data_IF_515295273672
#
_entry.id   IF_515295273672
#
_cell.length_a   1.000
_cell.length_b   1.000
_cell.length_c   1.000
_cell.angle_alpha   90.00
_cell.angle_beta   90.00
_cell.angle_gamma   90.00
#
_symmetry.space_group_name_H-M   'P 1'
#
loop_
_entity.id
_entity.type
_entity.pdbx_description
1 polymer ?
#
# COMPACT_ATOMS: atom_id res chain seq x y z
N UNK A 1 -31.69 15.44 -15.96
CA UNK A 1 -30.41 15.61 -15.02
C UNK A 1 -30.21 14.86 -14.57
N UNK A 2 -28.90 14.39 -14.47
CA UNK A 2 -28.41 13.26 -13.69
C UNK A 2 -27.58 13.83 -12.22
N UNK A 3 -28.13 13.12 -11.17
CA UNK A 3 -27.68 13.45 -9.56
C UNK A 3 -26.47 12.77 -9.61
N UNK A 4 -24.88 13.39 -8.97
CA UNK A 4 -24.16 13.36 -8.94
C UNK A 4 -23.88 13.10 -7.17
N UNK A 5 -23.86 11.85 -6.65
CA UNK A 5 -22.76 11.84 -5.20
C UNK A 5 -21.34 11.77 -5.21
N UNK A 6 -20.88 12.23 -4.30
CA UNK A 6 -19.41 12.32 -3.84
C UNK A 6 -19.19 11.76 -2.92
N UNK A 7 -18.45 10.34 -2.78
CA UNK A 7 -18.17 9.90 -1.18
C UNK A 7 -16.59 9.83 -1.03
N UNK A 8 -16.40 9.74 0.57
CA UNK A 8 -15.21 9.52 0.71
C UNK A 8 -13.97 11.04 -0.09
N UNK A 9 -12.83 10.68 -0.66
CA UNK A 9 -11.77 11.91 -0.85
C UNK A 9 -12.54 12.48 -2.40
N UNK A 10 -13.57 11.85 -3.02
CA UNK A 10 -14.37 12.46 -3.89
C UNK A 10 -14.67 14.03 -3.90
N UNK A 11 -15.18 14.17 -2.34
CA UNK A 11 -15.52 15.14 -1.92
C UNK A 11 -14.81 16.18 -2.02
N UNK A 12 -13.77 15.97 -1.60
CA UNK A 12 -12.67 17.38 -1.42
C UNK A 12 -11.90 17.86 -2.74
N UNK A 13 -12.28 17.06 -3.72
CA UNK A 13 -12.18 17.24 -5.34
C UNK A 13 -13.16 18.24 -5.83
N UNK A 14 -14.44 18.40 -5.38
CA UNK A 14 -15.81 19.50 -5.60
C UNK A 14 -16.09 20.47 -4.23
N UNK A 15 -15.39 20.11 -3.19
CA UNK A 15 -15.97 20.81 -2.47
C UNK A 15 -17.52 20.78 -1.80
N UNK A 16 -18.12 19.51 -2.07
CA UNK A 16 -19.76 19.47 -2.14
C UNK A 16 -19.87 18.33 -1.73
N UNK A 17 -20.93 17.59 -1.10
CA UNK A 17 -21.61 16.37 -1.21
C UNK A 17 -22.25 15.42 -2.46
N UNK A 18 -22.65 16.29 -3.11
CA UNK A 18 -23.97 16.26 -4.01
C UNK A 18 -23.81 17.52 -5.29
N UNK A 19 -24.31 17.28 -6.88
CA UNK A 19 -24.74 18.54 -7.25
C UNK A 19 -25.48 17.54 -8.72
N UNK A 20 -25.93 18.38 -9.50
CA UNK A 20 -26.72 17.81 -10.63
C UNK A 20 -25.67 18.57 -12.10
N UNK A 21 -26.06 17.72 -12.90
CA UNK A 21 -25.59 18.01 -14.28
C UNK A 21 -26.65 18.14 -15.27
N UNK A 22 -26.62 19.19 -16.15
CA UNK A 22 -27.54 19.26 -17.42
C UNK A 22 -27.18 18.48 -18.49
N UNK A 23 -27.03 16.94 -18.22
CA UNK A 23 -26.88 15.96 -19.46
C UNK A 23 -27.46 14.52 -19.31
N UNK A 24 -28.02 13.83 -20.12
CA UNK A 24 -28.35 12.69 -20.10
C UNK A 24 -28.36 11.96 -21.13
N UNK A 25 -27.86 10.58 -21.30
CA UNK A 25 -28.03 9.43 -22.62
C UNK A 25 -26.01 10.09 -22.41
N UNK A 26 -25.50 9.75 -21.44
CA UNK A 26 -23.97 10.11 -21.98
C UNK A 26 -23.50 8.53 -21.39
N UNK A 27 -22.42 8.05 -22.11
CA UNK A 27 -21.33 6.85 -20.88
C UNK A 27 -20.58 7.65 -19.72
N UNK A 28 -20.66 6.49 -18.83
CA UNK A 28 -19.47 6.79 -17.58
C UNK A 28 -18.68 7.27 -18.30
N UNK A 29 -17.67 6.81 -18.97
CA UNK A 29 -16.27 7.61 -19.64
C UNK A 29 -16.44 9.17 -20.12
N UNK A 30 -17.56 9.51 -21.08
CA UNK A 30 -17.88 10.90 -20.92
C UNK A 30 -18.19 11.93 -19.57
N UNK A 31 -19.18 11.02 -18.81
CA UNK A 31 -19.02 11.83 -17.58
C UNK A 31 -18.01 12.17 -16.98
N UNK A 32 -17.04 10.99 -17.03
CA UNK A 32 -15.49 10.89 -16.31
C UNK A 32 -14.81 12.41 -16.89
N UNK A 33 -14.73 12.54 -18.22
CA UNK A 33 -14.38 13.34 -18.72
C UNK A 33 -14.94 14.95 -18.37
N UNK A 34 -16.36 14.70 -18.59
CA UNK A 34 -17.06 16.14 -17.93
C UNK A 34 -17.02 16.35 -16.59
N UNK A 35 -16.61 15.85 -15.42
CA UNK A 35 -16.10 15.79 -13.87
C UNK A 35 -14.67 16.75 -14.03
N UNK A 36 -14.02 16.27 -14.67
CA UNK A 36 -12.78 16.30 -15.21
C UNK A 36 -12.27 18.08 -14.85
N UNK A 37 -13.38 18.20 -16.36
CA UNK A 37 -13.72 19.92 -16.61
C UNK A 37 -14.26 20.55 -15.58
N UNK A 38 -15.22 20.57 -15.16
CA UNK A 38 -15.80 21.04 -14.05
C UNK A 38 -15.31 21.06 -12.60
N UNK A 39 -14.43 20.48 -12.91
CA UNK A 39 -13.26 20.22 -11.27
C UNK A 39 -12.88 21.73 -10.94
N UNK A 40 -13.05 22.06 -9.54
CA UNK A 40 -12.50 23.53 -9.39
C UNK A 40 -10.75 23.11 -9.29
N UNK A 41 -10.53 24.08 -9.38
CA UNK A 41 -8.81 23.97 -9.99
C UNK A 41 -7.65 24.27 -8.40
N UNK A 42 -8.35 24.71 -7.54
CA UNK A 42 -7.98 24.99 -6.16
C UNK A 42 -8.40 23.77 -5.20
N UNK A 43 -8.47 22.58 -5.36
CA UNK A 43 -9.66 21.22 -5.33
C UNK A 43 -8.46 20.26 -5.12
N UNK A 44 -8.71 19.33 -4.48
CA UNK A 44 -7.91 17.97 -4.54
C UNK A 44 -8.37 17.05 -6.02
N UNK A 45 -7.26 16.67 -6.16
CA UNK A 45 -6.80 15.79 -7.81
C UNK A 45 -7.96 15.07 -7.38
N UNK A 46 -8.85 14.69 -8.64
CA UNK A 46 -9.55 13.15 -8.85
C UNK A 46 -9.13 12.24 -9.66
N UNK A 47 -8.80 10.97 -8.99
CA UNK A 47 -8.23 10.31 -9.68
C UNK A 47 -9.19 8.97 -10.41
N UNK A 48 -9.07 9.06 -11.80
CA UNK A 48 -10.59 8.72 -12.31
C UNK A 48 -10.01 7.19 -12.91
N UNK A 49 -9.04 6.77 -12.74
CA UNK A 49 -8.36 5.30 -12.62
C UNK A 49 -8.89 4.66 -11.85
N UNK A 50 -8.93 5.04 -10.26
CA UNK A 50 -9.22 4.42 -8.76
C UNK A 50 -10.27 4.65 -8.43
N UNK A 51 -11.89 4.99 -9.55
CA UNK A 51 -13.58 5.16 -8.94
C UNK A 51 -13.56 4.02 -8.85
N UNK A 52 -14.97 3.73 -8.02
CA UNK A 52 -16.16 2.94 -8.13
C UNK A 52 -17.50 3.90 -8.81
N UNK A 53 -17.51 3.30 -9.76
CA UNK A 53 -19.08 4.16 -10.38
C UNK A 53 -20.49 3.46 -9.90
N UNK A 54 -21.06 3.72 -9.26
CA UNK A 54 -22.35 3.10 -8.90
C UNK A 54 -23.86 4.13 -9.58
N UNK A 55 -24.59 3.54 -10.52
CA UNK A 55 -25.23 3.94 -11.16
C UNK A 55 -26.74 3.39 -10.78
N UNK A 56 -27.62 4.04 -9.68
CA UNK A 56 -28.64 3.34 -8.84
C UNK A 56 -28.29 2.61 -7.64
N UNK A 57 -27.22 2.42 -7.39
CA UNK A 57 -26.40 1.18 -6.30
C UNK A 57 -25.97 0.24 -6.76
N UNK A 58 -26.01 0.58 -8.28
CA UNK A 58 -25.79 -0.86 -8.83
C UNK A 58 -24.04 -0.86 -9.65
N UNK A 59 -23.03 -1.44 -9.26
CA UNK A 59 -21.92 -0.94 -9.88
C UNK A 59 -21.75 -1.08 -11.04
N UNK A 60 -21.46 0.10 -12.00
CA UNK A 60 -21.31 0.27 -13.39
C UNK A 60 -20.13 -1.03 -13.78
N UNK A 61 -19.33 -1.52 -13.56
CA UNK A 61 -18.18 -2.80 -13.56
C UNK A 61 -19.19 -4.25 -13.94
N UNK A 62 -20.09 -4.26 -12.94
CA UNK A 62 -21.12 -5.35 -13.54
C UNK A 62 -22.05 -5.46 -14.80
N UNK A 63 -21.92 -3.69 -14.95
CA UNK A 63 -22.80 -3.41 -16.31
C UNK A 63 -21.92 -3.57 -17.43
N UNK A 64 -22.19 -2.39 -18.20
CA UNK A 64 -21.13 -2.33 -19.74
C UNK A 64 -19.80 -1.53 -18.72
N UNK A 65 -19.44 -1.20 -17.68
CA UNK A 65 -17.93 -0.67 -17.23
C UNK A 65 -18.62 0.93 -17.62
N UNK A 66 -17.21 1.20 -18.46
CA UNK A 66 -17.27 2.67 -18.86
C UNK A 66 -17.57 3.47 -20.07
N UNK A 67 -18.62 2.04 -20.68
CA UNK A 67 -19.68 2.57 -21.97
C UNK A 67 -20.95 2.32 -21.32
N UNK A 68 -21.20 1.39 -20.21
CA UNK A 68 -22.45 1.82 -19.40
C UNK A 68 -23.05 3.51 -19.51
N UNK A 69 -24.56 3.59 -20.20
CA UNK A 69 -25.49 4.69 -20.57
C UNK A 69 -25.94 5.09 -18.85
N UNK A 70 -25.63 6.14 -18.73
CA UNK A 70 -26.79 6.91 -17.43
C UNK A 70 -27.32 7.84 -18.35
N UNK A 71 -28.74 7.99 -17.56
CA UNK A 71 -30.06 8.41 -18.75
C UNK A 71 -30.57 9.84 -17.34
N UNK A 72 -31.47 10.44 -18.01
CA UNK A 72 -32.30 11.26 -16.97
C UNK A 72 -32.45 10.81 -15.66
N UNK A 73 -32.42 11.38 -14.80
CA UNK A 73 -32.96 10.73 -13.41
C UNK A 73 -32.04 9.91 -12.66
N UNK A 74 -31.27 9.39 -13.27
CA UNK A 74 -30.36 8.45 -12.71
C UNK A 74 -29.39 9.34 -11.59
N UNK A 75 -29.07 8.45 -10.40
CA UNK A 75 -28.17 8.71 -9.48
C UNK A 75 -26.75 8.18 -9.78
N UNK A 76 -26.25 8.58 -9.68
CA UNK A 76 -24.76 8.22 -9.94
C UNK A 76 -23.45 8.68 -8.65
N UNK A 77 -22.75 7.66 -7.93
CA UNK A 77 -22.31 7.51 -6.61
C UNK A 77 -20.96 7.45 -7.48
N UNK A 78 -20.10 8.65 -7.07
CA UNK A 78 -18.65 8.43 -7.19
C UNK A 78 -17.70 8.39 -6.12
N UNK A 79 -17.02 7.04 -5.99
CA UNK A 79 -16.45 6.58 -4.86
C UNK A 79 -14.66 5.94 -5.39
N UNK A 80 -14.85 6.99 -4.75
CA UNK A 80 -12.55 6.67 -4.79
C UNK A 80 -12.77 5.14 -4.13
N UNK A 81 -12.20 4.51 -5.12
CA UNK A 81 -11.81 2.65 -4.64
C UNK A 81 -10.19 3.42 -4.03
N UNK A 82 -10.32 3.67 -2.45
CA UNK A 82 -9.03 3.30 -2.24
C UNK A 82 -8.41 1.96 -2.17
N UNK A 83 -8.16 1.78 -2.99
CA UNK A 83 -6.51 0.86 -3.37
C UNK A 83 -6.05 1.48 -2.52
N UNK A 84 -5.34 1.74 -1.33
CA UNK A 84 -4.62 2.22 -0.29
C UNK A 84 -4.36 3.77 -1.25
N UNK A 85 -4.88 4.46 -0.82
CA UNK A 85 -4.45 6.13 -1.68
C UNK A 85 -2.99 5.66 -2.02
N UNK A 86 -2.48 6.67 -2.90
CA UNK A 86 -1.20 6.69 -3.48
C UNK A 86 -0.18 7.93 -2.00
N UNK A 87 0.20 6.87 -0.96
CA UNK A 87 0.03 7.52 0.12
C UNK A 87 1.55 7.14 0.16
N UNK A 88 2.27 8.65 0.67
CA UNK A 88 3.98 8.00 0.74
C UNK A 88 4.45 7.62 2.39
N UNK A 89 3.26 7.47 2.83
CA UNK A 89 3.80 7.08 4.41
C UNK A 89 2.50 6.07 4.62
N UNK A 90 2.62 5.40 5.34
CA UNK A 90 1.53 4.67 5.88
C UNK A 90 1.66 4.81 7.70
N UNK A 91 0.90 4.98 8.33
CA UNK A 91 1.20 4.72 9.87
C UNK A 91 0.20 3.85 10.20
N UNK A 92 0.57 2.96 11.66
CA UNK A 92 -0.24 2.13 12.05
C UNK A 92 0.30 1.46 13.33
N UNK A 93 -0.50 0.87 14.46
CA UNK A 93 -0.13 0.60 16.29
C UNK A 93 -0.23 -1.20 15.92
N UNK A 94 0.72 -1.24 16.01
CA UNK A 94 0.64 -3.20 16.70
C UNK A 94 1.57 -3.12 18.02
N UNK A 95 0.73 -3.56 18.67
CA UNK A 95 0.93 -4.49 20.12
C UNK A 95 1.61 -2.83 20.99
N UNK A 96 0.78 -1.31 20.63
CA UNK A 96 1.13 0.02 21.23
C UNK A 96 2.83 -0.07 20.58
N UNK A 97 2.92 -0.44 20.05
CA UNK A 97 4.37 0.09 19.06
C UNK A 97 3.79 0.97 17.55
N UNK A 98 4.25 2.15 17.89
CA UNK A 98 3.67 2.72 16.41
C UNK A 98 5.04 2.27 15.17
N UNK A 99 4.19 1.98 14.42
CA UNK A 99 4.68 1.48 12.94
C UNK A 99 4.66 2.58 12.06
N UNK A 100 5.94 3.04 11.43
CA UNK A 100 5.63 3.36 10.20
C UNK A 100 6.45 3.27 8.67
N UNK A 101 5.74 3.40 7.90
CA UNK A 101 6.20 3.04 6.70
C UNK A 101 6.72 3.77 5.22
N UNK A 102 7.26 3.77 5.06
CA UNK A 102 7.82 4.49 3.54
C UNK A 102 8.77 3.75 2.17
N UNK A 103 8.22 4.14 1.54
CA UNK A 103 8.95 3.56 0.68
C UNK A 103 10.21 4.83 -0.29
N UNK A 104 11.07 4.09 -0.35
CA UNK A 104 12.07 5.35 -0.71
C UNK A 104 12.88 4.86 -2.40
N UNK A 105 12.40 5.51 -3.23
CA UNK A 105 13.12 5.30 -4.53
C UNK A 105 14.78 4.80 -4.87
N UNK A 106 15.08 3.86 -4.99
CA UNK A 106 16.82 3.60 -5.07
C UNK A 106 17.70 4.32 -6.80
N UNK A 107 16.53 5.00 -7.04
CA UNK A 107 17.65 5.64 -8.33
C UNK A 107 18.77 6.80 -7.98
N UNK A 108 18.52 7.39 -6.47
CA UNK A 108 19.53 7.77 -5.92
C UNK A 108 20.98 6.46 -5.79
N UNK A 109 22.10 6.94 -5.59
CA UNK A 109 23.12 6.19 -4.96
C UNK A 109 22.75 6.33 -3.23
N UNK A 110 21.87 4.77 -2.96
CA UNK A 110 21.45 4.36 -1.50
C UNK A 110 22.25 3.33 -1.16
N UNK A 111 23.09 3.05 -0.44
CA UNK A 111 23.96 1.94 0.22
C UNK A 111 23.78 2.04 1.51
N UNK A 112 24.32 1.07 2.08
CA UNK A 112 24.19 0.33 3.45
C UNK A 112 24.71 1.78 4.41
N UNK A 113 25.76 3.02 3.86
CA UNK A 113 25.75 3.72 4.79
C UNK A 113 24.84 4.54 5.14
N UNK A 114 24.46 4.79 4.39
CA UNK A 114 22.46 5.76 4.29
C UNK A 114 22.14 4.93 6.11
N UNK A 115 21.65 4.16 5.83
CA UNK A 115 20.97 3.31 6.74
C UNK A 115 21.68 3.38 8.02
N UNK A 116 23.10 3.12 7.98
CA UNK A 116 23.94 3.27 9.41
C UNK A 116 23.72 5.04 9.49
N UNK A 117 24.01 6.14 9.01
CA UNK A 117 23.59 7.39 9.14
C UNK A 117 21.91 7.33 9.29
N UNK A 118 21.10 7.36 9.12
CA UNK A 118 19.90 7.16 9.87
C UNK A 118 19.52 6.49 11.10
N UNK A 119 20.60 5.62 11.40
CA UNK A 119 20.38 5.14 12.59
C UNK A 119 21.10 5.87 13.86
N UNK A 120 22.20 6.25 13.44
CA UNK A 120 22.54 7.34 14.23
C UNK A 120 21.79 8.46 14.57
N UNK A 121 21.08 9.53 13.49
CA UNK A 121 20.38 10.19 13.32
C UNK A 121 19.76 10.20 14.25
N UNK A 122 18.70 8.96 14.32
CA UNK A 122 17.85 8.68 14.90
C UNK A 122 17.63 7.67 15.88
N UNK A 123 18.29 7.61 16.64
CA UNK A 123 18.45 6.44 17.88
C UNK A 123 17.59 6.26 18.43
N UNK A 124 16.21 6.96 18.56
CA UNK A 124 14.85 6.70 19.56
C UNK A 124 13.89 5.62 18.30
N UNK A 125 14.24 5.98 17.14
CA UNK A 125 13.57 5.12 16.36
C UNK A 125 14.20 3.43 16.05
N UNK A 126 13.97 2.64 15.68
CA UNK A 126 14.42 1.35 15.37
C UNK A 126 13.86 0.92 14.00
N UNK A 127 14.80 0.54 12.95
CA UNK A 127 15.16 0.85 11.60
C UNK A 127 15.37 -0.39 10.85
N UNK A 128 14.24 -0.98 10.06
CA UNK A 128 14.48 -2.05 8.99
C UNK A 128 14.16 -1.85 7.59
N UNK A 129 14.99 -2.13 6.74
CA UNK A 129 14.64 -2.17 5.56
C UNK A 129 14.18 -3.35 4.52
N UNK A 130 13.17 -3.56 3.74
CA UNK A 130 12.98 -4.77 3.32
C UNK A 130 12.90 -4.19 1.49
N UNK A 131 13.46 -5.15 0.52
CA UNK A 131 13.22 -4.62 -0.46
C UNK A 131 12.02 -4.63 -1.09
N UNK A 132 11.42 -4.03 -1.94
CA UNK A 132 9.88 -3.35 -2.75
C UNK A 132 9.16 -4.78 -3.17
N UNK A 133 10.22 -5.74 -4.07
CA UNK A 133 9.86 -6.30 -4.56
C UNK A 133 9.28 -7.90 -3.53
N UNK A 134 9.91 -7.73 -2.43
CA UNK A 134 9.31 -8.92 -1.59
C UNK A 134 7.90 -8.10 -0.72
N UNK A 135 7.02 -7.07 -0.74
CA UNK A 135 6.16 -6.75 0.01
C UNK A 135 4.77 -6.51 -0.99
N UNK A 136 4.27 -7.45 -0.80
CA UNK A 136 2.85 -7.64 -1.68
C UNK A 136 1.87 -6.52 -1.58
N UNK A 137 1.51 -6.25 -0.29
CA UNK A 137 0.76 -4.92 0.08
C UNK A 137 0.46 -4.52 1.16
N UNK A 138 0.32 -3.24 1.66
CA UNK A 138 0.21 -3.26 3.04
C UNK A 138 -0.49 -4.44 4.36
N UNK A 139 -1.17 -5.27 3.54
CA UNK A 139 -2.28 -6.21 4.91
C UNK A 139 -1.30 -7.12 4.39
N UNK A 140 -0.30 -7.60 3.67
CA UNK A 140 0.81 -8.46 3.76
C UNK A 140 2.16 -7.79 5.12
N UNK A 141 2.21 -6.92 4.62
CA UNK A 141 3.57 -6.27 5.39
C UNK A 141 3.23 -6.15 6.56
N UNK A 142 1.64 -5.77 7.23
CA UNK A 142 0.99 -5.46 8.29
C UNK A 142 1.32 -6.78 9.13
N UNK A 143 0.86 -8.19 8.28
CA UNK A 143 0.56 -9.65 9.23
C UNK A 143 1.96 -9.86 9.75
N UNK A 144 2.76 -9.48 7.82
CA UNK A 144 4.30 -9.97 8.77
C UNK A 144 4.83 -9.13 10.00
N UNK A 145 4.63 -8.22 9.98
CA UNK A 145 4.97 -7.25 11.21
C UNK A 145 4.63 -7.71 12.50
N UNK A 146 3.22 -7.63 12.42
CA UNK A 146 2.62 -8.61 13.65
C UNK A 146 2.95 -9.85 14.10
N UNK A 147 3.61 -10.98 13.46
CA UNK A 147 4.08 -12.04 13.46
C UNK A 147 5.69 -11.40 14.68
N UNK A 148 6.31 -10.55 13.97
CA UNK A 148 7.60 -10.21 14.85
C UNK A 148 7.66 -9.36 16.11
N UNK A 149 6.22 -9.09 15.87
CA UNK A 149 6.05 -7.50 17.11
C UNK A 149 5.54 -8.68 18.28
N UNK A 150 5.06 -9.58 17.61
CA UNK A 150 3.95 -10.97 18.84
C UNK A 150 5.14 -11.69 19.27
N UNK A 151 6.15 -12.06 18.46
CA UNK A 151 7.58 -13.11 18.67
C UNK A 151 8.40 -12.27 19.68
N UNK A 152 8.56 -10.65 19.75
CA UNK A 152 9.12 -9.88 20.53
C UNK A 152 8.84 -10.24 21.98
N UNK A 153 7.39 -10.14 21.79
CA UNK A 153 6.48 -9.77 23.35
C UNK A 153 6.66 -11.17 23.82
N UNK A 154 6.71 -11.90 23.32
CA UNK A 154 6.59 -13.63 24.01
C UNK A 154 8.09 -14.25 24.11
N UNK A 155 9.30 -13.58 23.69
CA UNK A 155 10.58 -13.56 23.73
C UNK A 155 10.83 -14.98 22.90
N UNK A 156 10.36 -14.49 21.94
CA UNK A 156 10.40 -16.09 20.84
C UNK A 156 10.78 -15.20 19.20
N UNK A 157 11.44 -14.32 19.58
CA UNK A 157 12.48 -14.08 18.35
C UNK A 157 13.26 -15.29 17.40
N UNK A 158 13.11 -15.30 16.49
CA UNK A 158 14.34 -16.23 15.67
C UNK A 158 15.74 -15.18 15.50
N UNK A 159 15.83 -14.06 16.00
CA UNK A 159 17.32 -13.45 16.30
C UNK A 159 17.17 -12.72 17.62
N UNK A 160 18.34 -11.74 18.05
CA UNK A 160 18.39 -10.97 19.08
C UNK A 160 17.74 -9.30 18.71
N UNK A 161 17.49 -9.54 17.78
CA UNK A 161 16.55 -8.15 17.57
C UNK A 161 15.24 -8.60 16.71
N UNK A 162 14.39 -7.42 16.80
CA UNK A 162 13.15 -7.61 15.85
C UNK A 162 13.77 -6.94 14.64
N UNK A 163 14.13 -6.22 14.45
CA UNK A 163 14.34 -5.50 12.90
C UNK A 163 15.10 -6.70 12.32
N UNK A 164 16.07 -7.46 13.06
CA UNK A 164 16.39 -9.21 11.72
C UNK A 164 15.51 -9.99 12.20
N UNK A 165 14.44 -10.36 13.07
CA UNK A 165 13.73 -11.40 12.97
C UNK A 165 12.11 -11.03 11.92
N UNK A 166 12.28 -9.41 11.71
CA UNK A 166 11.55 -8.76 10.43
C UNK A 166 11.94 -9.28 9.01
N UNK A 167 13.08 -8.85 9.01
CA UNK A 167 13.96 -9.27 7.83
C UNK A 167 13.97 -11.21 7.39
N UNK A 168 13.94 -12.08 8.68
CA UNK A 168 13.87 -13.04 8.31
C UNK A 168 12.77 -13.76 7.67
N UNK A 169 11.55 -13.23 8.82
CA UNK A 169 10.49 -13.57 8.05
C UNK A 169 9.92 -13.28 6.72
N UNK A 170 10.21 -12.39 6.51
CA UNK A 170 10.58 -11.84 4.62
C UNK A 170 11.26 -12.34 3.92
N UNK A 171 11.85 -13.25 4.44
CA UNK A 171 12.99 -13.49 3.37
C UNK A 171 12.33 -15.18 3.88
N UNK A 172 11.37 -15.81 4.39
CA UNK A 172 11.26 -17.15 5.02
C UNK A 172 12.28 -17.95 5.28
N UNK A 173 13.33 -17.71 5.50
CA UNK A 173 14.64 -18.17 6.41
C UNK A 173 14.80 -17.77 7.69
N UNK A 174 15.32 -19.31 8.66
CA UNK A 174 16.00 -19.31 9.71
C UNK A 174 17.34 -18.46 9.24
N UNK A 175 18.47 -18.29 8.41
CA UNK A 175 19.86 -17.90 8.23
C UNK A 175 20.10 -16.25 7.73
N UNK A 176 19.88 -15.19 9.38
CA UNK A 176 20.60 -13.85 8.50
C UNK A 176 21.08 -13.65 7.36
N UNK A 177 22.03 -14.29 6.75
CA UNK A 177 22.88 -14.15 5.73
C UNK A 177 21.45 -14.16 4.58
N UNK A 178 21.26 -15.22 4.57
CA UNK A 178 20.16 -15.57 3.51
C UNK A 178 19.08 -14.29 3.56
N UNK A 179 18.74 -14.19 4.27
CA UNK A 179 17.40 -13.07 4.49
C UNK A 179 17.97 -11.37 4.06
N UNK A 180 19.29 -11.49 4.54
CA UNK A 180 20.26 -9.82 4.37
C UNK A 180 20.31 -10.23 2.25
N UNK A 181 21.46 -10.78 2.07
CA UNK A 181 21.52 -11.07 0.63
C UNK A 181 20.22 -11.23 -0.15
N UNK A 182 18.89 -11.59 0.29
CA UNK A 182 17.40 -11.80 -0.88
C UNK A 182 16.63 -10.49 -0.61
N UNK A 183 16.49 -10.33 0.86
CA UNK A 183 15.31 -9.13 0.94
C UNK A 183 16.01 -8.12 1.70
N UNK A 184 17.26 -7.66 2.09
CA UNK A 184 18.08 -6.69 2.41
C UNK A 184 17.75 -5.48 0.92
N UNK A 185 18.55 -4.36 1.75
CA UNK A 185 18.98 -3.26 0.35
C UNK A 185 19.62 -3.55 -0.63
N UNK A 186 19.49 -3.39 -1.95
CA UNK A 186 20.17 -3.80 -2.95
C UNK A 186 20.03 -2.47 -3.81
N UNK A 187 21.28 -2.18 -4.64
CA UNK A 187 21.43 -1.41 -5.68
C UNK A 187 20.59 -1.16 -6.84
N UNK A 188 19.74 -0.19 -7.01
CA UNK A 188 18.80 0.40 -7.95
C UNK A 188 17.33 -0.53 -7.95
N UNK A 189 16.92 -0.75 -6.87
CA UNK A 189 15.87 -1.48 -6.08
C UNK A 189 15.18 -0.87 -5.23
N UNK A 190 13.94 -0.04 -5.63
CA UNK A 190 13.13 0.43 -4.14
C UNK A 190 13.29 -0.62 -3.12
N UNK A 191 12.75 -0.11 -1.58
CA UNK A 191 12.94 -0.58 -0.52
C UNK A 191 11.71 0.47 0.30
N UNK A 192 11.26 -0.68 1.12
CA UNK A 192 10.51 -0.31 2.17
C UNK A 192 11.47 0.25 3.18
N UNK A 193 11.44 1.28 4.16
CA UNK A 193 11.66 1.61 5.15
C UNK A 193 10.49 1.85 6.60
N UNK A 194 10.92 0.46 6.97
CA UNK A 194 10.00 0.35 8.33
C UNK A 194 10.58 0.96 9.17
N UNK A 195 10.02 1.89 10.30
CA UNK A 195 10.70 2.67 11.36
C UNK A 195 9.61 2.27 12.62
N UNK A 196 10.12 2.08 13.74
CA UNK A 196 9.30 1.63 14.89
C UNK A 196 9.80 2.51 15.57
N UNK A 197 8.98 3.28 16.01
CA UNK A 197 8.97 4.28 17.43
C UNK A 197 8.27 5.62 17.37
N UNK A 198 8.22 6.52 18.12
CA UNK A 198 7.43 7.61 18.45
C UNK A 198 7.14 8.43 16.98
N UNK A 199 5.75 8.83 16.95
CA UNK A 199 5.58 9.49 15.55
C UNK A 199 6.10 10.98 15.57
N UNK A 200 6.61 11.49 16.63
CA UNK A 200 7.35 12.99 16.09
C UNK A 200 8.68 12.42 16.05
N UNK A 201 9.74 11.94 16.44
CA UNK A 201 10.79 11.72 15.53
C UNK A 201 10.37 11.04 14.19
N UNK A 202 9.75 9.69 14.09
CA UNK A 202 9.30 10.07 12.88
C UNK A 202 9.03 11.10 11.42
N UNK A 203 8.49 12.28 12.25
CA UNK A 203 7.68 13.11 11.30
C UNK A 203 9.30 13.91 11.15
N UNK A 204 9.98 14.53 11.87
CA UNK A 204 11.36 14.98 11.64
C UNK A 204 12.33 14.06 10.62
N UNK A 205 12.46 12.58 10.36
CA UNK A 205 13.33 12.11 9.57
C UNK A 205 11.94 11.67 8.24
N UNK A 206 10.68 11.79 8.16
CA UNK A 206 10.22 11.74 7.34
C UNK A 206 10.59 13.35 6.58
N UNK A 207 10.28 14.19 6.78
CA UNK A 207 10.75 15.90 6.33
C UNK A 207 11.50 15.66 5.68
N UNK A 208 13.06 15.28 5.70
CA UNK A 208 14.11 14.91 5.45
C UNK A 208 13.89 13.91 4.38
N UNK A 209 13.66 12.76 4.19
CA UNK A 209 13.11 11.56 3.89
C UNK A 209 12.38 12.12 2.59
N UNK A 210 11.35 12.75 2.58
CA UNK A 210 10.30 12.82 1.67
C UNK A 210 10.65 13.75 0.25
N UNK A 211 11.98 13.72 0.23
CA UNK A 211 12.22 13.98 -1.71
C UNK A 211 12.55 12.63 -1.89
N UNK A 212 12.88 11.81 -1.39
CA UNK A 212 13.20 10.03 -1.58
C UNK A 212 12.01 9.45 -1.78
N UNK A 213 10.93 9.79 -0.91
CA UNK A 213 9.98 8.95 -1.29
C UNK A 213 9.02 9.08 -2.36
N UNK A 214 8.41 7.78 -2.68
CA UNK A 214 7.58 7.19 -3.96
C UNK A 214 6.23 6.58 -2.85
N UNK A 215 5.22 6.93 -4.16
CA UNK A 215 4.15 5.91 -3.50
C UNK A 215 4.19 4.83 -3.36
N UNK A 216 3.39 4.58 -1.53
CA UNK A 216 3.87 2.96 -1.07
C UNK A 216 2.99 2.01 -2.21
N UNK A 217 3.38 0.57 -2.06
CA UNK A 217 2.86 -0.25 -3.26
C UNK A 217 2.50 0.17 -4.93
N UNK A 218 2.81 0.66 -5.48
CA UNK A 218 2.23 1.50 -6.33
C UNK A 218 2.72 -0.08 -8.00
N UNK A 219 3.96 -0.79 -7.40
CA UNK A 219 4.41 -1.80 -8.48
C UNK A 219 3.94 -2.99 -7.88
N UNK A 220 3.10 -3.80 -8.42
CA UNK A 220 2.35 -4.91 -8.57
C UNK A 220 4.07 -6.31 -8.57
N UNK A 221 4.48 -6.75 -7.29
CA UNK A 221 5.31 -7.58 -7.45
C UNK A 221 5.13 -9.20 -7.14
N UNK A 222 3.75 -9.67 -7.24
CA UNK A 222 3.02 -10.80 -7.53
C UNK A 222 4.00 -11.73 -8.26
N UNK A 223 4.26 -11.45 -9.36
CA UNK A 223 5.30 -12.33 -10.32
C UNK A 223 6.44 -12.85 -9.75
N UNK A 224 7.20 -11.77 -9.62
CA UNK A 224 8.33 -11.74 -8.77
C UNK A 224 8.58 -12.99 -7.49
N UNK A 225 7.45 -12.60 -6.83
CA UNK A 225 6.88 -13.36 -5.29
C UNK A 225 6.64 -14.81 -5.77
N UNK A 226 6.04 -14.96 -6.74
CA UNK A 226 5.89 -16.11 -6.91
C UNK A 226 6.69 -17.16 -7.60
N UNK A 227 7.55 -16.71 -8.34
CA UNK A 227 8.91 -17.30 -8.95
C UNK A 227 9.51 -17.46 -7.50
N UNK A 228 10.09 -16.28 -7.03
CA UNK A 228 10.98 -16.19 -5.84
C UNK A 228 10.87 -17.38 -5.09
N UNK A 229 9.60 -17.29 -4.20
CA UNK A 229 9.09 -18.73 -3.01
C UNK A 229 8.47 -19.97 -3.68
N UNK A 230 8.56 -20.25 -5.46
CA UNK A 230 8.17 -21.40 -5.88
C UNK A 230 6.74 -21.77 -5.45
N UNK A 231 5.97 -20.95 -5.78
CA UNK A 231 4.91 -20.40 -5.63
C UNK A 231 3.93 -20.89 -6.63
N UNK A 232 3.41 -22.63 -6.83
CA UNK A 232 2.44 -22.70 -8.11
C UNK A 232 0.77 -22.27 -8.02
N UNK A 233 0.49 -22.23 -9.39
CA UNK A 233 -0.84 -21.90 -9.32
C UNK A 233 -1.89 -22.90 -8.42
N UNK A 234 -1.36 -24.28 -8.38
CA UNK A 234 -1.67 -25.58 -7.57
C UNK A 234 -1.70 -24.83 -6.21
N UNK A 235 -0.79 -24.32 -5.52
CA UNK A 235 -0.49 -23.34 -4.36
C UNK A 235 -1.57 -22.83 -4.17
N UNK A 236 -2.09 -22.27 -4.85
CA UNK A 236 -3.01 -20.71 -4.55
C UNK A 236 -4.20 -21.71 -4.67
N UNK A 237 -4.49 -22.40 -6.09
CA UNK A 237 -5.83 -23.12 -5.63
C UNK A 237 -6.17 -24.07 -4.95
N UNK A 238 -5.43 -24.25 -3.64
CA UNK A 238 -5.24 -25.27 -2.72
C UNK A 238 -5.75 -24.38 -1.60
N UNK A 239 -5.37 -22.81 -1.14
CA UNK A 239 -6.04 -22.27 -0.36
C UNK A 239 -7.61 -21.48 -0.83
N UNK A 240 -8.04 -22.19 0.27
CA UNK A 240 -9.83 -21.41 0.54
C UNK A 240 -9.78 -20.12 1.59
N UNK A 241 -8.97 -19.20 0.81
CA UNK A 241 -8.85 -17.57 0.95
C UNK A 241 -9.68 -16.72 -0.25
N UNK A 242 -9.76 -15.49 0.58
CA UNK A 242 -10.00 -14.09 -0.36
C UNK A 242 -8.21 -13.66 -0.85
N UNK A 243 -7.65 -14.14 -0.37
CA UNK A 243 -6.15 -13.83 -0.62
C UNK A 243 -5.06 -14.90 -0.39
N UNK A 244 -5.06 -15.64 -1.13
CA UNK A 244 -4.38 -17.21 -1.05
C UNK A 244 -3.04 -16.67 -1.18
N UNK A 245 -2.59 -16.37 -1.72
CA UNK A 245 -1.26 -15.96 -2.24
C UNK A 245 -0.70 -15.02 -0.78
N UNK A 246 -1.04 -14.55 -0.13
CA UNK A 246 -0.74 -12.99 1.10
C UNK A 246 -0.67 -14.32 2.08
N UNK A 247 -1.91 -15.05 2.32
CA UNK A 247 -1.82 -16.47 3.28
C UNK A 247 -0.41 -17.55 3.37
N UNK A 248 -0.54 -17.69 1.90
CA UNK A 248 0.67 -18.93 1.73
C UNK A 248 2.12 -17.99 2.10
N UNK A 249 2.28 -16.34 1.51
CA UNK A 249 3.14 -15.92 2.10
C UNK A 249 3.49 -15.77 3.95
N UNK A 250 2.27 -15.41 4.46
CA UNK A 250 2.30 -15.27 5.94
C UNK A 250 2.39 -16.55 6.51
N UNK A 251 2.01 -17.75 5.97
CA UNK A 251 1.85 -18.99 7.01
C UNK A 251 3.58 -19.70 6.81
N UNK A 252 4.27 -19.39 5.81
CA UNK A 252 5.59 -19.56 5.24
C UNK A 252 6.88 -18.37 6.29
N UNK A 253 6.24 -17.18 6.96
CA UNK A 253 6.88 -16.81 7.47
C UNK A 253 6.57 -17.10 9.34
N UNK A 254 5.27 -16.86 8.87
CA UNK A 254 5.31 -17.88 11.21
C UNK A 254 5.39 -19.14 11.39
N UNK A 255 5.88 -20.07 10.20
CA UNK A 255 6.13 -21.93 10.91
C UNK A 255 7.58 -21.69 11.13
N UNK A 256 8.37 -20.90 11.30
CA UNK A 256 9.67 -20.37 11.04
C UNK A 256 9.81 -20.17 12.71
N UNK A 257 9.84 -21.32 13.36
CA UNK A 257 9.66 -21.67 15.01
C UNK A 257 10.98 -22.58 14.88
#
# INVERSE_FOLDING_TARGET
MIAIKLVGGAKKSFDSDQFQIEKSDISVNELLDHLLKIKPSNTSELDIENLLIAINGSDSSAMNGKDTIISDGDVVSIIPVIHGGSTKKLTFEIEKKQIHIIEICAQKKIDIQFIDNLREKYPKLKFQVVSSNFVLNASHLKKILSISINAEKNNILLSNKLETDILMRFASTLQISNAISSVGLKPSVNFILIAIGNKNHFNSMYSELSPLCVNLFLKNHTAFIKKHFNISKKHIDSVYSKTPLEDILVEKASILL
#
